data_IF_771563028802
#
_entry.id   IF_771563028802
#
_cell.length_a   1.000
_cell.length_b   1.000
_cell.length_c   1.000
_cell.angle_alpha   90.00
_cell.angle_beta   90.00
_cell.angle_gamma   90.00
#
_symmetry.space_group_name_H-M   'P 1'
#
loop_
_entity.id
_entity.type
_entity.pdbx_description
1 polymer ?
#
# COMPACT_ATOMS: atom_id res chain seq x y z
N UNK A 1 -5.70 13.48 -12.34
CA UNK A 1 -5.15 13.01 -12.93
C UNK A 1 -6.47 12.09 -14.50
N UNK A 2 -6.28 13.32 -14.93
CA UNK A 2 -6.91 12.59 -16.41
C UNK A 2 -7.66 10.90 -16.94
N UNK A 3 -6.23 9.96 -16.66
CA UNK A 3 -6.40 8.94 -16.66
C UNK A 3 -6.62 7.80 -15.67
N UNK A 4 -6.60 8.54 -14.80
CA UNK A 4 -6.72 7.85 -13.59
C UNK A 4 -8.54 8.03 -13.50
N UNK A 5 -9.51 8.86 -13.93
CA UNK A 5 -10.71 8.99 -14.43
C UNK A 5 -11.62 8.08 -15.11
N UNK A 6 -10.48 7.74 -16.16
CA UNK A 6 -10.88 6.53 -17.20
C UNK A 6 -10.48 5.35 -16.41
N UNK A 7 -9.86 4.94 -15.61
CA UNK A 7 -8.87 3.51 -15.36
C UNK A 7 -9.15 3.96 -13.91
N UNK A 8 -9.68 4.47 -13.19
CA UNK A 8 -10.00 4.29 -11.45
C UNK A 8 -9.08 3.63 -10.80
N UNK A 9 -9.53 2.04 -11.01
CA UNK A 9 -9.03 0.78 -10.43
C UNK A 9 -7.80 1.25 -10.32
N UNK A 10 -7.33 1.10 -11.55
CA UNK A 10 -5.50 0.97 -11.98
C UNK A 10 -4.94 1.53 -11.67
N UNK A 11 -5.50 3.12 -11.57
CA UNK A 11 -4.81 4.09 -10.91
C UNK A 11 -4.33 3.96 -9.68
N UNK A 12 -5.49 3.55 -8.39
CA UNK A 12 -4.55 3.00 -6.93
C UNK A 12 -3.48 2.25 -7.15
N UNK A 13 -4.42 0.74 -7.78
CA UNK A 13 -2.96 -0.54 -7.77
C UNK A 13 -1.80 0.10 -8.22
N UNK A 14 -1.87 0.68 -9.61
CA UNK A 14 -0.09 0.96 -9.99
C UNK A 14 0.29 2.08 -9.08
N UNK A 15 -0.39 3.01 -8.03
CA UNK A 15 0.38 3.74 -7.26
C UNK A 15 0.95 3.65 -6.21
N UNK A 16 1.21 2.80 -5.30
CA UNK A 16 1.53 1.97 -4.30
C UNK A 16 1.28 2.69 -2.90
N UNK A 17 -0.08 2.60 -2.32
CA UNK A 17 -0.67 3.57 -1.67
C UNK A 17 -0.51 5.21 -1.88
N UNK A 18 -0.68 5.81 -3.40
CA UNK A 18 -0.32 6.80 -3.55
C UNK A 18 0.99 7.70 -3.60
N UNK A 19 2.26 6.71 -3.49
CA UNK A 19 3.35 7.07 -3.77
C UNK A 19 3.42 8.20 -2.58
N UNK A 20 3.56 7.69 -1.27
CA UNK A 20 3.80 8.46 0.03
C UNK A 20 5.43 9.23 0.06
N UNK A 21 5.33 9.83 0.15
CA UNK A 21 7.10 10.81 0.63
C UNK A 21 7.44 10.27 1.67
N UNK A 22 7.74 8.70 1.82
CA UNK A 22 8.65 8.35 3.36
C UNK A 22 9.71 8.71 3.13
N UNK A 23 11.01 9.13 2.33
CA UNK A 23 12.31 9.70 2.03
C UNK A 23 12.39 10.67 3.12
N UNK A 24 11.57 11.88 2.57
CA UNK A 24 11.28 13.15 3.50
C UNK A 24 10.60 13.13 4.86
N UNK A 25 9.91 12.08 5.16
CA UNK A 25 8.72 12.80 6.48
C UNK A 25 7.55 13.16 5.93
N UNK A 26 7.37 14.19 4.96
CA UNK A 26 6.01 14.51 5.04
C UNK A 26 5.45 13.81 4.81
N UNK A 27 3.93 13.43 5.50
CA UNK A 27 2.91 12.90 5.88
C UNK A 27 1.61 13.84 5.56
N UNK A 28 1.48 14.95 6.16
CA UNK A 28 0.81 15.64 6.16
C UNK A 28 0.00 15.82 5.12
N UNK A 29 0.66 16.51 3.66
CA UNK A 29 -0.52 16.49 2.34
C UNK A 29 -0.83 14.98 1.85
N UNK A 30 0.26 14.04 1.67
CA UNK A 30 -0.26 12.82 1.16
C UNK A 30 -1.31 12.15 2.32
N UNK A 31 -1.39 12.53 3.04
CA UNK A 31 -2.52 11.98 4.51
C UNK A 31 -4.26 12.40 3.54
N UNK A 32 -3.79 13.61 3.58
CA UNK A 32 -5.13 14.35 2.50
C UNK A 32 -5.67 13.81 1.85
N UNK A 33 -4.42 13.69 0.49
CA UNK A 33 -4.72 12.96 -0.43
C UNK A 33 -5.30 11.40 -0.40
N UNK A 34 -4.54 10.48 0.12
CA UNK A 34 -5.28 9.25 0.58
C UNK A 34 -6.45 9.44 0.96
N UNK A 35 -6.56 10.19 2.17
CA UNK A 35 -7.93 10.13 2.78
C UNK A 35 -8.86 10.47 1.87
N UNK A 36 -8.84 11.51 0.56
CA UNK A 36 -9.78 12.16 -0.58
C UNK A 36 -10.52 11.11 -1.40
N UNK A 37 -9.23 10.52 -2.06
CA UNK A 37 -9.03 8.92 -2.67
C UNK A 37 -9.87 8.15 -1.86
N UNK A 38 -9.39 7.68 -0.82
CA UNK A 38 -10.23 6.63 0.19
C UNK A 38 -12.02 7.14 -0.01
N UNK A 39 -12.50 7.98 -0.35
CA UNK A 39 -13.74 8.61 0.03
C UNK A 39 -14.84 8.11 -1.25
N UNK A 40 -13.79 7.81 -2.43
CA UNK A 40 -14.39 7.33 -3.72
C UNK A 40 -14.57 5.45 -3.85
N UNK A 41 -15.42 5.08 -3.48
CA UNK A 41 -16.04 3.88 -3.12
C UNK A 41 -15.49 2.94 -4.28
N UNK A 42 -14.65 2.97 -5.64
CA UNK A 42 -14.44 2.10 -6.56
C UNK A 42 -12.82 2.64 -6.67
N UNK A 43 -12.28 2.74 -6.16
CA UNK A 43 -10.66 2.99 -6.21
C UNK A 43 -10.18 2.30 -4.54
N UNK A 44 -9.27 1.30 -4.82
CA UNK A 44 -8.51 0.55 -4.16
C UNK A 44 -6.55 0.80 -4.03
N UNK A 45 -6.14 0.41 -2.75
CA UNK A 45 -5.29 0.87 -2.41
C UNK A 45 -3.93 -0.71 -2.45
N UNK A 46 -2.96 -0.12 -3.01
CA UNK A 46 -1.96 -1.60 -3.16
C UNK A 46 -1.05 -1.02 -2.09
N UNK A 47 -0.58 -1.97 -1.18
CA UNK A 47 0.16 -2.41 -0.19
C UNK A 47 1.24 -2.82 -0.97
N UNK A 48 2.09 -2.13 -1.40
CA UNK A 48 3.47 -2.20 -2.02
C UNK A 48 4.25 -1.31 -2.56
N UNK A 49 5.56 -1.31 -3.01
CA UNK A 49 6.46 -0.56 -2.87
C UNK A 49 6.81 0.41 -1.87
N UNK A 50 6.82 0.29 -0.65
CA UNK A 50 6.84 1.34 0.66
C UNK A 50 8.56 1.54 0.97
N UNK A 51 8.96 -0.08 0.82
CA UNK A 51 10.30 -0.12 1.54
C UNK A 51 10.99 0.78 0.45
N UNK A 52 10.72 1.01 -0.91
CA UNK A 52 11.63 1.32 -2.04
C UNK A 52 11.49 2.92 -1.79
N UNK A 53 10.38 3.43 -1.07
CA UNK A 53 10.36 4.94 -0.97
C UNK A 53 11.30 5.40 0.09
N UNK A 54 11.68 4.60 1.15
CA UNK A 54 12.23 5.10 2.50
C UNK A 54 13.63 5.80 1.85
N UNK A 55 14.37 6.55 3.08
CA UNK A 55 15.77 7.00 2.45
C UNK A 55 16.77 5.78 2.46
N UNK A 56 17.62 6.30 1.95
CA UNK A 56 18.83 4.50 1.72
C UNK A 56 19.12 4.63 3.31
N UNK A 57 19.38 3.49 3.59
CA UNK A 57 19.65 2.78 4.26
C UNK A 57 18.06 2.73 5.88
N UNK A 58 17.28 3.56 5.58
CA UNK A 58 16.42 3.32 6.53
C UNK A 58 14.97 2.81 6.21
N UNK A 59 14.71 2.03 5.55
CA UNK A 59 14.04 0.77 4.91
C UNK A 59 13.79 -0.49 6.00
N UNK A 60 12.52 -0.01 6.55
CA UNK A 60 12.04 -0.39 8.14
C UNK A 60 10.62 -0.93 8.06
N UNK A 61 10.16 -1.26 9.17
CA UNK A 61 8.49 -1.29 9.40
C UNK A 61 8.13 -0.13 9.91
N UNK A 62 9.03 -0.01 10.92
CA UNK A 62 9.24 1.38 11.75
C UNK A 62 9.13 2.57 11.07
N UNK A 63 9.91 2.89 9.94
CA UNK A 63 9.75 4.00 9.12
C UNK A 63 8.50 3.99 7.77
N UNK A 64 7.75 3.05 7.65
CA UNK A 64 6.92 3.03 6.77
C UNK A 64 5.57 2.65 7.70
N UNK A 65 5.43 2.27 9.04
CA UNK A 65 4.21 2.33 9.77
C UNK A 65 3.27 3.08 9.58
N UNK A 66 3.78 4.86 9.86
CA UNK A 66 2.62 5.63 9.58
C UNK A 66 1.87 5.71 8.16
N UNK A 67 2.48 5.53 7.54
CA UNK A 67 2.01 5.21 5.98
C UNK A 67 1.01 4.15 5.87
N UNK A 68 1.63 2.91 6.74
CA UNK A 68 0.31 1.72 6.48
C UNK A 68 -0.43 2.13 7.07
N UNK A 69 -0.31 2.29 8.41
CA UNK A 69 -1.97 2.52 9.56
C UNK A 69 -2.69 3.75 8.75
N UNK A 70 -2.18 4.59 8.20
CA UNK A 70 -2.91 5.49 7.62
C UNK A 70 -3.58 5.19 6.26
N UNK A 71 -3.10 4.65 5.29
CA UNK A 71 -3.90 3.72 4.58
C UNK A 71 -4.76 2.81 5.34
N UNK A 72 -4.54 2.20 5.84
CA UNK A 72 -5.54 1.21 6.69
C UNK A 72 -6.95 1.84 7.32
N UNK A 73 -6.28 2.32 7.47
CA UNK A 73 -7.71 3.36 8.52
C UNK A 73 -8.52 3.96 7.43
N UNK A 74 -8.04 4.85 6.44
CA UNK A 74 -8.81 5.45 5.34
C UNK A 74 -9.38 4.66 4.08
N UNK A 75 -8.86 3.18 3.79
CA UNK A 75 -9.44 2.06 2.90
C UNK A 75 -9.78 0.98 3.60
N UNK A 76 -9.70 0.82 4.70
CA UNK A 76 -9.75 -0.61 4.90
C UNK A 76 -9.19 -1.71 4.93
N UNK A 77 -9.08 -2.63 5.34
CA UNK A 77 -8.83 -3.84 4.60
C UNK A 77 -9.60 -4.68 3.40
N UNK A 78 -10.85 -4.28 2.84
CA UNK A 78 -11.37 -4.65 2.19
C UNK A 78 -11.29 -3.82 0.76
N UNK A 79 -10.32 -2.99 1.10
CA UNK A 79 -9.93 -2.22 -0.25
C UNK A 79 -8.71 -1.96 -0.25
N UNK A 80 -7.84 -2.74 0.17
CA UNK A 80 -6.40 -3.27 0.04
C UNK A 80 -6.15 -4.44 -0.47
N UNK A 81 -4.89 -4.61 -1.40
CA UNK A 81 -4.67 -5.51 -2.08
C UNK A 81 -3.17 -5.56 -2.29
N UNK A 82 -2.17 -6.88 -1.44
CA UNK A 82 -0.65 -6.74 -1.61
C UNK A 82 -0.28 -7.29 -2.51
N UNK A 83 1.32 -6.36 -3.36
CA UNK A 83 1.96 -6.46 -4.01
C UNK A 83 3.23 -6.91 -3.77
N UNK A 84 4.17 -7.92 -4.32
CA UNK A 84 5.70 -7.95 -4.07
C UNK A 84 6.97 -6.52 -4.49
N UNK A 85 6.14 -5.96 -5.59
CA UNK A 85 6.25 -4.94 -6.97
C UNK A 85 7.91 -5.54 -7.00
N UNK A 86 8.27 -6.72 -7.23
CA UNK A 86 9.44 -7.37 -7.83
C UNK A 86 9.92 -6.54 -9.22
N UNK A 87 10.93 -6.34 -9.60
CA UNK A 87 11.99 -6.06 -8.87
C UNK A 87 12.50 -4.90 -8.36
N UNK A 88 11.36 -3.62 -7.92
CA UNK A 88 11.83 -2.67 -7.60
C UNK A 88 12.29 -2.59 -6.26
N UNK A 89 11.33 -3.40 -5.43
CA UNK A 89 11.30 -3.60 -3.56
C UNK A 89 12.75 -4.33 -3.54
N UNK A 90 13.99 -4.69 -4.75
CA UNK A 90 15.24 -4.56 -4.39
C UNK A 90 15.87 -3.25 -3.82
N UNK A 91 15.56 -2.01 -4.42
CA UNK A 91 15.79 -1.14 -3.67
C UNK A 91 15.57 -0.46 -2.00
N UNK A 92 14.91 -1.47 -1.64
CA UNK A 92 14.16 -1.12 -0.16
C UNK A 92 14.68 -2.69 0.59
N UNK A 93 15.63 -3.30 0.23
CA UNK A 93 16.44 -4.80 1.15
C UNK A 93 15.51 -6.25 0.37
N UNK A 94 14.87 -5.77 -0.15
CA UNK A 94 14.55 -6.94 -1.52
C UNK A 94 13.76 -8.10 -0.76
N UNK A 95 12.95 -8.60 -1.76
CA UNK A 95 11.50 -9.20 -1.32
C UNK A 95 11.34 -9.59 -0.18
N UNK A 96 12.54 -10.40 0.61
CA UNK A 96 12.77 -10.97 1.54
C UNK A 96 12.39 -10.59 2.33
N UNK A 97 13.09 -9.46 2.88
CA UNK A 97 12.76 -8.10 3.74
C UNK A 97 10.98 -8.20 3.70
N UNK A 98 10.73 -7.98 2.37
CA UNK A 98 9.12 -7.07 2.22
C UNK A 98 8.24 -8.22 2.67
N UNK A 99 8.71 -9.42 2.61
CA UNK A 99 7.91 -10.66 2.94
C UNK A 99 7.79 -10.72 4.48
N UNK A 100 9.17 -10.47 5.24
CA UNK A 100 9.10 -10.34 6.86
C UNK A 100 8.23 -8.69 7.21
N UNK A 101 8.05 -7.57 6.86
CA UNK A 101 7.30 -6.70 7.07
C UNK A 101 5.78 -7.08 6.60
N UNK A 102 5.70 -7.34 5.65
CA UNK A 102 4.25 -8.15 5.31
C UNK A 102 3.34 -8.77 6.23
N UNK A 103 4.25 -9.61 6.88
CA UNK A 103 4.05 -10.90 8.24
C UNK A 103 3.88 -9.61 9.20
N UNK A 104 4.35 -9.14 9.89
CA UNK A 104 4.11 -7.89 11.00
C UNK A 104 3.22 -7.14 10.35
N UNK A 105 2.66 -6.73 9.42
CA UNK A 105 1.60 -5.56 8.89
C UNK A 105 0.46 -6.59 9.50
N UNK A 106 0.12 -8.05 8.80
CA UNK A 106 -0.96 -8.63 8.53
C UNK A 106 -0.64 -9.35 10.08
N UNK A 107 -0.18 -9.53 10.77
CA UNK A 107 -0.27 -10.32 12.07
C UNK A 107 -0.67 -9.34 13.00
N UNK A 108 -0.94 -7.78 13.01
CA UNK A 108 -1.83 -6.55 13.34
C UNK A 108 -3.48 -6.77 13.66
N UNK A 109 -3.48 -7.62 12.35
CA UNK A 109 -4.66 -7.67 11.89
C UNK A 109 -5.67 -9.16 12.02
N UNK A 110 -6.89 -9.03 12.44
CA UNK A 110 -7.59 -10.05 12.26
C UNK A 110 -7.67 -10.88 11.09
N UNK A 111 -7.41 -12.46 11.31
CA UNK A 111 -7.31 -13.48 10.25
C UNK A 111 -7.79 -13.36 9.01
N UNK A 112 -9.33 -12.76 8.87
CA UNK A 112 -10.26 -12.24 7.68
C UNK A 112 -9.21 -11.33 7.16
N UNK A 113 -9.39 -9.97 7.98
CA UNK A 113 -8.63 -9.07 7.16
C UNK A 113 -7.53 -9.25 6.99
N UNK A 114 -6.49 -10.13 6.96
CA UNK A 114 -5.09 -10.27 6.66
C UNK A 114 -5.46 -11.52 5.58
N UNK A 115 -5.76 -11.59 5.62
CA UNK A 115 -6.53 -12.77 4.31
C UNK A 115 -6.69 -12.10 2.82
N UNK A 116 -8.12 -10.91 3.33
CA UNK A 116 -8.44 -10.35 2.10
C UNK A 116 -7.36 -9.54 1.48
N UNK A 117 -6.56 -8.79 2.22
CA UNK A 117 -5.19 -8.00 1.82
C UNK A 117 -4.09 -9.20 1.43
N UNK A 118 -4.35 -9.87 1.72
CA UNK A 118 -2.87 -10.79 0.94
C UNK A 118 -3.88 -11.34 -0.24
N UNK A 119 -4.88 -11.90 -0.71
CA UNK A 119 -5.37 -12.60 -1.88
C UNK A 119 -6.83 -12.14 -2.21
N UNK A 120 -8.02 -12.35 -0.74
CA UNK A 120 -8.91 -12.76 -1.34
C UNK A 120 -9.82 -11.06 -2.25
N UNK A 121 -8.81 -9.85 -2.02
CA UNK A 121 -8.84 -8.30 -2.47
C UNK A 121 -8.50 -8.54 -4.22
N UNK A 122 -7.70 -8.91 -4.06
CA UNK A 122 -7.16 -9.09 -5.75
C UNK A 122 -7.79 -10.25 -5.97
N UNK A 123 -8.35 -11.37 -5.96
CA UNK A 123 -8.85 -12.16 -6.76
C UNK A 123 -10.54 -11.76 -7.12
N UNK A 124 -11.02 -11.03 -6.20
CA UNK A 124 -12.04 -10.36 -6.33
C UNK A 124 -11.95 -9.35 -7.45
N UNK A 125 -11.03 -7.99 -7.39
CA UNK A 125 -10.68 -7.19 -8.05
C UNK A 125 -10.31 -7.39 -9.84
N UNK A 126 -9.46 -8.65 -9.70
CA UNK A 126 -8.78 -8.64 -10.91
C UNK A 126 -9.67 -9.55 -12.14
N UNK A 127 -10.68 -10.22 -10.65
CA UNK A 127 -11.25 -11.42 -11.29
C UNK A 127 -10.42 -13.15 -11.56
N UNK A 128 -9.97 -13.23 -10.95
CA UNK A 128 -9.01 -14.40 -11.09
C UNK A 128 -9.38 -15.83 -9.77
#
# INVERSE_FOLDING_TARGET
HEDCRRQRQMCIRDSHCGVPPIASGEIDEWSKDIKSLSELPNVTCKLSGLMAYCAPGTSSYETIKPYVDHSLECFGPDRMVWGSDYPVVNAGKGIQEWIKVTHTILGNLSDDEAKKIASSNAERIYKI
#
